data_IF_787459352647
#
_entry.id   IF_787459352647
#
_cell.length_a   1.000
_cell.length_b   1.000
_cell.length_c   1.000
_cell.angle_alpha   90.00
_cell.angle_beta   90.00
_cell.angle_gamma   90.00
#
_symmetry.space_group_name_H-M   'P 1'
#
loop_
_entity.id
_entity.type
_entity.pdbx_description
1 polymer ?
#
# COMPACT_ATOMS: atom_id res chain seq x y z
N UNK A 1 1.93 9.53 -11.63
CA UNK A 1 1.33 9.63 -10.36
C UNK A 1 1.62 10.64 -9.84
N UNK A 2 0.72 11.55 -10.00
CA UNK A 2 1.15 12.64 -8.79
C UNK A 2 0.77 12.84 -7.27
N UNK A 3 2.25 13.15 -7.41
CA UNK A 3 2.35 12.44 -5.47
C UNK A 3 2.11 13.72 -4.91
N UNK A 4 0.62 14.14 -4.60
CA UNK A 4 0.06 15.72 -3.71
C UNK A 4 0.39 15.19 -2.22
N UNK A 5 1.07 15.53 -1.41
CA UNK A 5 1.43 16.00 -0.09
C UNK A 5 0.43 15.22 0.60
N UNK A 6 0.18 14.97 1.96
CA UNK A 6 -0.59 14.62 2.89
C UNK A 6 -1.09 15.99 3.73
N UNK A 7 -2.27 16.57 3.89
CA UNK A 7 -2.76 16.99 5.18
C UNK A 7 -1.05 17.09 6.24
N UNK A 8 -1.22 18.21 6.91
CA UNK A 8 -0.13 18.42 8.01
C UNK A 8 -0.27 17.56 9.16
N UNK A 9 -1.19 16.91 9.47
CA UNK A 9 -1.56 15.84 10.17
C UNK A 9 -1.32 14.14 9.81
N UNK A 10 -1.37 14.25 8.80
CA UNK A 10 -1.81 12.36 7.67
C UNK A 10 -0.58 12.15 7.66
N UNK A 11 -0.56 10.85 7.24
CA UNK A 11 0.62 10.01 7.13
C UNK A 11 -0.06 9.41 5.63
N UNK A 12 0.69 9.54 4.70
CA UNK A 12 0.32 8.80 3.28
C UNK A 12 1.25 7.80 3.18
N UNK A 13 1.03 6.38 3.16
CA UNK A 13 1.35 5.35 2.92
C UNK A 13 0.84 4.65 1.18
N UNK A 14 1.60 4.81 0.49
CA UNK A 14 1.55 4.30 -0.94
C UNK A 14 1.82 2.79 -1.23
N UNK A 15 1.40 1.99 -1.56
CA UNK A 15 1.72 1.16 -1.99
C UNK A 15 1.63 0.20 -3.45
N UNK A 16 2.59 -0.81 -4.06
CA UNK A 16 2.49 -0.76 -5.60
C UNK A 16 3.16 -2.32 -5.60
N UNK A 17 2.23 -3.58 -6.13
CA UNK A 17 2.95 -4.59 -6.62
C UNK A 17 3.13 -4.85 -7.79
N UNK A 18 4.26 -5.54 -8.61
CA UNK A 18 4.82 -6.08 -9.63
C UNK A 18 4.98 -7.53 -9.76
N UNK A 19 4.53 -8.01 -10.92
CA UNK A 19 4.78 -9.86 -10.93
C UNK A 19 5.69 -9.66 -11.97
N UNK A 20 6.31 -11.09 -11.56
CA UNK A 20 7.21 -11.35 -13.51
C UNK A 20 6.38 -12.59 -13.13
N UNK A 21 5.37 -13.02 -14.68
CA UNK A 21 4.55 -14.36 -14.60
C UNK A 21 5.67 -14.91 -15.46
N UNK A 22 6.48 -15.00 -15.37
CA UNK A 22 7.56 -16.16 -16.33
C UNK A 22 8.47 -16.92 -15.09
N UNK A 23 8.21 -16.40 -14.06
CA UNK A 23 8.97 -17.13 -12.95
C UNK A 23 8.06 -17.16 -11.80
N UNK A 24 7.20 -16.86 -11.78
CA UNK A 24 5.83 -16.81 -11.04
C UNK A 24 5.97 -16.15 -9.82
N UNK A 25 6.90 -14.64 -9.86
CA UNK A 25 7.32 -14.11 -8.65
C UNK A 25 6.57 -12.67 -8.74
N UNK A 26 6.83 -11.77 -7.15
CA UNK A 26 6.39 -11.21 -7.32
C UNK A 26 7.01 -10.19 -6.46
N UNK A 27 6.87 -8.91 -6.36
CA UNK A 27 7.68 -7.49 -6.21
C UNK A 27 6.88 -6.59 -5.36
N UNK A 28 6.91 -6.41 -3.94
CA UNK A 28 5.86 -5.72 -3.62
C UNK A 28 6.45 -4.38 -2.91
N UNK A 29 5.84 -3.36 -2.63
CA UNK A 29 6.62 -2.15 -2.25
C UNK A 29 5.84 -1.23 -1.51
N UNK A 30 6.04 -0.78 -0.36
CA UNK A 30 5.39 0.18 0.68
C UNK A 30 6.22 1.66 0.41
N UNK A 31 5.95 2.93 0.92
CA UNK A 31 6.40 4.25 1.26
C UNK A 31 5.57 4.69 2.01
N UNK A 32 5.74 5.59 3.70
CA UNK A 32 5.02 5.99 4.39
C UNK A 32 5.79 7.23 4.77
N UNK A 33 4.83 8.11 3.73
CA UNK A 33 5.52 9.37 4.06
C UNK A 33 4.50 10.49 4.88
N UNK A 34 5.47 11.60 5.68
CA UNK A 34 4.10 13.04 6.39
C UNK A 34 4.37 14.21 5.23
N UNK A 35 3.73 15.00 5.55
CA UNK A 35 3.19 16.29 5.07
C UNK A 35 4.07 16.80 4.47
N UNK A 36 6.05 16.77 5.11
CA UNK A 36 7.03 17.35 4.97
C UNK A 36 7.35 16.55 3.31
N UNK A 37 6.95 15.65 3.31
CA UNK A 37 7.62 14.54 2.00
C UNK A 37 8.33 13.66 2.81
N UNK A 38 8.82 13.62 3.94
CA UNK A 38 9.81 12.78 4.54
C UNK A 38 9.60 11.38 4.63
N UNK A 39 10.25 10.58 4.37
CA UNK A 39 10.26 9.06 4.04
C UNK A 39 9.85 8.34 5.41
N UNK A 40 9.21 7.94 6.00
CA UNK A 40 9.18 7.50 7.62
C UNK A 40 9.27 6.19 7.66
N UNK A 41 8.49 5.61 6.78
CA UNK A 41 8.91 3.75 6.20
C UNK A 41 9.18 4.03 4.59
N UNK A 42 9.93 2.97 4.25
CA UNK A 42 10.15 2.22 3.59
C UNK A 42 10.49 0.80 2.92
N UNK A 43 9.56 -0.21 2.65
CA UNK A 43 10.41 -1.55 2.15
C UNK A 43 9.86 -2.04 1.15
N UNK A 44 10.64 -2.84 0.76
CA UNK A 44 10.18 -4.01 -0.93
C UNK A 44 10.68 -5.21 -0.34
N UNK A 45 9.94 -6.05 -0.84
CA UNK A 45 10.15 -7.85 -0.62
C UNK A 45 9.48 -8.29 -2.28
N UNK A 46 10.61 -9.53 -2.10
CA UNK A 46 10.27 -9.88 -3.15
C UNK A 46 9.45 -11.69 -2.55
N UNK A 47 8.54 -11.62 -3.34
CA UNK A 47 7.38 -12.96 -3.28
C UNK A 47 7.84 -13.74 -3.82
N UNK A 48 8.75 -14.93 -3.91
CA UNK A 48 7.96 -16.81 -4.59
C UNK A 48 7.04 -17.07 -4.60
N UNK A 49 7.02 -17.84 -5.70
CA UNK A 49 5.29 -18.39 -5.61
C UNK A 49 4.16 -17.46 -6.03
N UNK A 50 4.42 -15.70 -6.13
CA UNK A 50 2.86 -15.36 -6.11
C UNK A 50 2.93 -15.02 -8.03
N UNK A 51 2.34 -15.77 -8.50
CA UNK A 51 2.04 -15.74 -9.58
C UNK A 51 1.06 -14.49 -10.52
N UNK A 52 -0.61 -14.28 -9.07
CA UNK A 52 -1.39 -13.52 -9.41
C UNK A 52 -1.08 -12.11 -9.49
N UNK A 53 -1.43 -11.27 -10.20
CA UNK A 53 -1.15 -9.27 -9.95
C UNK A 53 -2.28 -9.12 -8.90
N UNK A 54 -3.79 -9.77 -9.16
CA UNK A 54 -4.39 -9.57 -7.49
C UNK A 54 -4.25 -9.84 -6.07
N UNK A 55 -3.35 -10.98 -6.14
CA UNK A 55 -3.06 -11.69 -4.88
C UNK A 55 -1.58 -10.60 -4.23
N UNK A 56 -1.22 -10.74 -5.41
CA UNK A 56 0.49 -9.21 -4.79
C UNK A 56 0.24 -8.18 -4.62
N UNK A 57 -1.27 -7.58 -5.31
CA UNK A 57 -1.60 -6.14 -4.89
C UNK A 57 -2.51 -6.21 -3.36
N UNK A 58 -3.13 -7.57 -3.02
CA UNK A 58 -3.88 -7.71 -1.94
C UNK A 58 -2.63 -7.67 -0.96
N UNK A 59 -1.32 -8.95 -0.93
CA UNK A 59 -0.54 -9.19 -0.40
C UNK A 59 -0.29 -6.95 0.30
N UNK A 60 0.50 -6.76 -0.20
CA UNK A 60 1.17 -5.49 -0.08
C UNK A 60 0.10 -4.28 0.29
N UNK A 61 -1.08 -4.24 -0.21
CA UNK A 61 -2.32 -3.82 0.91
C UNK A 61 -2.18 -3.81 2.45
N UNK A 62 -2.51 -5.34 2.35
CA UNK A 62 -2.44 -5.76 3.51
C UNK A 62 -1.17 -5.25 4.64
N UNK A 63 0.08 -5.08 3.72
CA UNK A 63 1.01 -4.78 4.68
C UNK A 63 0.98 -2.89 4.75
N UNK A 64 0.51 -2.39 4.22
CA UNK A 64 0.49 -0.82 4.21
C UNK A 64 -0.54 -0.80 5.36
N UNK A 65 -1.87 -1.38 5.43
CA UNK A 65 -2.74 -0.89 6.61
C UNK A 65 -1.89 -1.69 7.70
N UNK A 66 -1.13 -2.65 7.71
CA UNK A 66 -0.47 -3.45 8.80
C UNK A 66 0.37 -2.09 9.51
N UNK A 67 1.67 -1.87 8.45
CA UNK A 67 2.74 -0.56 8.84
C UNK A 67 1.70 0.57 9.27
N UNK A 68 0.40 1.07 9.25
CA UNK A 68 -0.10 2.42 9.45
C UNK A 68 -0.64 1.68 11.00
N UNK A 69 -1.11 0.92 11.46
CA UNK A 69 -1.50 0.43 12.36
C UNK A 69 -0.43 -0.08 13.59
N UNK A 70 0.94 -0.31 13.42
CA UNK A 70 2.48 -0.73 13.81
C UNK A 70 2.74 0.65 14.03
N UNK A 71 2.62 1.90 13.19
CA UNK A 71 3.07 3.45 13.69
C UNK A 71 2.11 3.75 14.43
N UNK A 72 1.17 3.32 15.04
CA UNK A 72 0.18 3.95 15.68
C UNK A 72 -0.40 5.29 15.47
N UNK A 73 -1.05 4.75 13.78
CA UNK A 73 -1.12 6.21 13.62
C UNK A 73 -2.93 5.81 13.57
N UNK A 74 -3.62 7.07 13.87
CA UNK A 74 -4.98 7.12 14.13
C UNK A 74 -5.80 7.42 12.57
N UNK A 75 -4.84 8.03 11.62
CA UNK A 75 -5.64 8.59 10.68
C UNK A 75 -4.66 8.65 9.39
N UNK A 76 -4.68 7.54 8.77
CA UNK A 76 -3.68 7.76 7.47
C UNK A 76 -4.39 7.75 6.15
N UNK A 77 -3.72 7.98 5.04
CA UNK A 77 -4.32 7.45 3.78
C UNK A 77 -3.53 6.36 2.80
N UNK A 78 -4.05 4.89 3.07
CA UNK A 78 -3.23 4.39 2.32
C UNK A 78 -3.70 4.80 0.33
N UNK A 79 -2.89 4.73 -0.54
CA UNK A 79 -3.11 5.14 -1.73
C UNK A 79 -2.34 3.95 -2.41
N UNK A 80 -2.87 3.12 -3.27
CA UNK A 80 -2.01 2.50 -4.81
C UNK A 80 -3.06 2.48 -6.02
N UNK A 81 -2.36 2.00 -7.02
CA UNK A 81 -2.98 1.82 -8.10
C UNK A 81 -4.14 0.40 -8.13
N UNK A 82 -4.79 -0.15 -7.13
CA UNK A 82 -5.28 -1.38 -7.29
C UNK A 82 -6.83 -0.74 -7.14
N UNK A 83 -7.32 -0.61 -8.03
CA UNK A 83 -9.18 -0.32 -7.62
C UNK A 83 -9.60 -1.36 -7.20
N UNK A 84 -9.36 -2.77 -7.80
CA UNK A 84 -10.28 -3.80 -7.57
C UNK A 84 -10.04 -4.02 -5.72
N UNK A 85 -8.87 -3.96 -5.26
CA UNK A 85 -9.28 -4.26 -3.81
C UNK A 85 -8.95 -2.83 -3.10
N UNK A 86 -9.10 -2.09 -3.67
CA UNK A 86 -9.78 -0.48 -2.65
C UNK A 86 -11.03 -0.82 -2.93
N UNK A 87 -11.85 -0.96 -3.63
CA UNK A 87 -13.26 -1.32 -3.97
C UNK A 87 -13.81 -2.31 -2.81
N UNK A 88 -12.97 -3.29 -2.39
CA UNK A 88 -13.05 -4.83 -1.81
C UNK A 88 -13.36 -4.30 -0.41
N UNK A 89 -12.08 -3.30 0.04
CA UNK A 89 -11.55 -3.40 1.44
C UNK A 89 -12.49 -1.91 1.93
N UNK A 90 -12.98 -1.31 1.25
CA UNK A 90 -14.31 0.08 1.32
C UNK A 90 -15.27 -0.90 1.53
N UNK A 91 -15.46 -1.10 2.61
CA UNK A 91 -16.52 -1.47 2.84
C UNK A 91 -17.89 -0.07 3.67
N UNK A 92 -18.36 0.57 2.25
CA UNK A 92 -19.48 1.16 3.26
C UNK A 92 -20.39 0.75 4.18
N UNK A 93 -20.14 0.84 5.34
CA UNK A 93 -21.28 1.55 6.22
C UNK A 93 -21.45 2.86 6.22
N UNK A 94 -22.67 3.45 5.29
CA UNK A 94 -23.11 4.06 5.62
C UNK A 94 -23.97 3.80 7.17
N UNK A 95 -23.53 4.44 8.16
CA UNK A 95 -24.48 5.09 8.99
C UNK A 95 -24.36 6.35 8.99
#
# INVERSE_FOLDING_TARGET
MKCVPPTRSVVKINFDAAIDNHQSRSGSRIVARNAMREVLVSRSILHDDIGFVFAAKALVFSWAVQTGVEMGLLEDIIEGDSLSIIKKVSVKYML
#
